data_IF_087965273623
#
_entry.id   IF_087965273623
#
_cell.length_a   1.000
_cell.length_b   1.000
_cell.length_c   1.000
_cell.angle_alpha   90.00
_cell.angle_beta   90.00
_cell.angle_gamma   90.00
#
_symmetry.space_group_name_H-M   'P 1'
#
loop_
_entity.id
_entity.type
_entity.pdbx_description
1 polymer ?
#
# COMPACT_ATOMS: atom_id res chain seq x y z
N UNK A 1 -5.68 -12.12 1.24
CA UNK A 1 -5.28 -10.51 1.86
C UNK A 1 -3.97 -9.96 1.72
N UNK A 2 -3.53 -9.07 1.46
CA UNK A 2 -2.52 -8.79 0.94
C UNK A 2 -2.13 -7.31 2.41
N UNK A 3 -1.17 -7.67 3.07
CA UNK A 3 -0.69 -6.96 3.45
C UNK A 3 0.95 -5.79 3.47
N UNK A 4 1.30 -6.53 2.48
CA UNK A 4 2.93 -6.16 1.53
C UNK A 4 2.94 -4.15 2.00
N UNK A 5 4.13 -4.05 2.11
CA UNK A 5 4.35 -2.78 2.54
C UNK A 5 5.29 -2.28 1.36
N UNK A 6 6.50 -3.23 0.67
CA UNK A 6 6.85 -2.99 -0.81
C UNK A 6 5.64 -2.97 -1.57
N UNK A 7 6.34 -1.98 -2.28
CA UNK A 7 5.07 -1.41 -3.80
C UNK A 7 5.46 -2.15 -4.70
N UNK A 8 6.36 -2.47 -5.36
CA UNK A 8 7.15 -3.48 -6.54
C UNK A 8 6.14 -4.86 -6.33
N UNK A 9 6.56 -5.50 -5.07
CA UNK A 9 5.66 -6.94 -4.59
C UNK A 9 4.15 -7.26 -4.58
N UNK A 10 3.64 -5.69 -4.16
CA UNK A 10 2.27 -5.53 -3.79
C UNK A 10 1.54 -5.55 -5.33
N UNK A 11 2.32 -4.67 -6.07
CA UNK A 11 2.24 -4.30 -7.43
C UNK A 11 1.96 -5.56 -8.52
N UNK A 12 2.98 -6.21 -8.48
CA UNK A 12 3.06 -7.93 -9.04
C UNK A 12 2.03 -9.02 -8.44
N UNK A 13 1.58 -9.09 -7.05
CA UNK A 13 0.03 -9.49 -6.56
C UNK A 13 -1.09 -9.17 -7.06
N UNK A 14 -0.69 -7.48 -7.37
CA UNK A 14 -2.67 -7.00 -8.06
C UNK A 14 -2.38 -7.62 -9.43
N UNK A 15 -1.10 -7.46 -10.18
CA UNK A 15 -1.32 -8.21 -11.51
C UNK A 15 -1.36 -9.92 -11.59
N UNK A 16 -1.26 -10.07 -10.77
CA UNK A 16 -1.22 -12.01 -10.71
C UNK A 16 -2.61 -12.55 -10.32
N UNK A 17 -3.19 -11.64 -8.89
CA UNK A 17 -4.79 -11.55 -9.19
C UNK A 17 -5.78 -11.38 -10.22
N UNK A 18 -5.55 -10.50 -10.59
CA UNK A 18 -5.94 -9.96 -12.10
C UNK A 18 -6.01 -11.10 -12.98
N UNK A 19 -4.99 -11.55 -13.22
CA UNK A 19 -4.48 -12.49 -14.14
C UNK A 19 -5.09 -13.55 -14.36
N UNK A 20 -5.19 -14.04 -13.37
CA UNK A 20 -5.91 -15.05 -12.19
C UNK A 20 -7.45 -15.08 -12.14
N UNK A 21 -8.11 -14.22 -12.02
CA UNK A 21 -9.22 -13.60 -11.56
C UNK A 21 -9.60 -13.93 -10.26
N UNK A 22 -8.62 -13.67 -9.23
CA UNK A 22 -8.87 -14.09 -8.17
C UNK A 22 -9.30 -12.66 -7.36
N UNK A 23 -9.96 -12.90 -5.95
CA UNK A 23 -10.73 -11.52 -5.39
C UNK A 23 -8.76 -11.39 -4.71
N UNK A 24 -8.91 -10.16 -4.34
CA UNK A 24 -8.28 -9.46 -3.33
C UNK A 24 -8.25 -8.64 -2.35
N UNK A 25 -8.12 -8.28 -0.93
CA UNK A 25 -8.16 -7.78 -0.15
C UNK A 25 -7.04 -7.31 0.15
N UNK A 26 -6.91 -5.54 0.19
CA UNK A 26 -5.56 -5.03 -0.05
C UNK A 26 -5.57 -4.12 1.31
N UNK A 27 -4.55 -4.09 2.11
CA UNK A 27 -4.47 -2.59 2.93
C UNK A 27 -3.54 -2.04 2.66
N UNK A 28 -3.89 -0.59 2.57
CA UNK A 28 -3.26 0.85 1.96
C UNK A 28 -2.05 0.51 3.17
N UNK A 29 -1.31 2.01 3.37
CA UNK A 29 -0.19 2.03 4.68
C UNK A 29 -0.85 3.11 5.64
N UNK A 30 -0.61 2.54 6.59
CA UNK A 30 -0.86 2.84 8.01
C UNK A 30 0.23 4.11 8.56
N UNK A 31 1.68 4.39 8.16
CA UNK A 31 2.25 5.47 8.18
C UNK A 31 1.88 6.66 8.66
N UNK A 32 2.39 7.12 9.54
CA UNK A 32 1.95 8.75 9.69
C UNK A 32 0.63 9.07 10.29
N UNK A 33 -0.06 7.71 10.86
CA UNK A 33 -0.93 7.82 10.79
C UNK A 33 -1.62 7.20 12.57
N UNK A 34 -2.70 7.69 12.80
CA UNK A 34 -2.87 7.51 14.66
C UNK A 34 -4.52 7.39 14.79
N UNK A 35 -5.30 8.20 13.67
CA UNK A 35 -6.79 8.18 14.14
C UNK A 35 -7.39 7.09 13.51
N UNK A 36 -7.54 5.03 14.55
CA UNK A 36 -8.22 4.28 13.88
C UNK A 36 -9.86 4.80 13.74
N UNK A 37 -10.61 5.61 14.24
CA UNK A 37 -11.73 6.32 13.39
C UNK A 37 -11.97 7.22 11.96
N UNK A 38 -10.81 7.12 11.57
CA UNK A 38 -10.48 7.41 9.80
C UNK A 38 -10.69 6.42 8.61
N UNK A 39 -10.65 5.26 9.26
CA UNK A 39 -10.27 3.79 8.23
C UNK A 39 -11.33 3.72 7.73
N UNK A 40 -11.36 3.13 6.43
CA UNK A 40 -12.32 3.45 5.27
C UNK A 40 -12.12 1.93 4.79
N UNK A 41 -13.12 1.59 4.05
CA UNK A 41 -13.39 0.71 3.32
C UNK A 41 -13.58 1.18 1.77
N UNK A 42 -12.94 0.46 0.47
CA UNK A 42 -13.28 1.41 -0.71
C UNK A 42 -12.59 0.50 -1.67
N UNK A 43 -12.89 0.61 -2.94
CA UNK A 43 -12.17 0.05 -4.20
C UNK A 43 -10.81 0.71 -4.89
N UNK A 44 -9.83 0.09 -4.75
CA UNK A 44 -8.81 0.39 -5.01
C UNK A 44 -8.68 1.65 -6.43
N UNK A 45 -9.05 2.24 -7.28
CA UNK A 45 -9.24 3.21 -8.38
C UNK A 45 -10.17 4.42 -7.24
N UNK A 46 -11.08 4.25 -6.96
CA UNK A 46 -11.83 5.30 -6.47
C UNK A 46 -11.02 6.03 -5.08
N UNK A 47 -9.72 5.20 -4.08
CA UNK A 47 -9.30 5.67 -3.30
C UNK A 47 -8.79 7.14 -3.67
N UNK A 48 -8.94 8.28 -3.04
CA UNK A 48 -8.36 9.69 -3.21
C UNK A 48 -7.36 10.17 -1.71
N UNK A 49 -6.72 10.93 -1.97
CA UNK A 49 -5.74 11.38 -0.97
C UNK A 49 -4.78 10.29 -0.14
N UNK A 50 -4.79 8.98 -0.39
CA UNK A 50 -3.91 8.38 0.19
C UNK A 50 -2.41 7.78 -0.71
N UNK A 51 -1.41 8.55 -0.42
CA UNK A 51 -0.21 8.20 -0.71
C UNK A 51 0.50 6.86 -1.61
N UNK A 52 0.39 5.57 -0.62
CA UNK A 52 0.64 4.86 -1.31
C UNK A 52 -0.14 4.25 -2.54
N UNK A 53 -1.74 4.28 -2.10
CA UNK A 53 -2.64 4.27 -3.23
C UNK A 53 -1.93 4.30 -4.16
N UNK A 54 -1.65 6.21 -4.66
CA UNK A 54 -1.41 6.94 -5.47
C UNK A 54 -0.06 6.40 -6.61
N UNK A 55 0.63 6.10 -5.57
CA UNK A 55 2.14 5.25 -6.20
C UNK A 55 1.84 4.17 -6.88
N UNK A 56 0.97 3.48 -5.89
CA UNK A 56 0.13 2.25 -6.12
C UNK A 56 0.07 1.99 -7.65
N UNK A 57 -0.79 2.73 -7.80
CA UNK A 57 -1.87 2.89 -8.74
C UNK A 57 -0.86 3.37 -10.58
N UNK A 58 -0.12 4.05 -9.87
CA UNK A 58 0.88 4.64 -11.59
C UNK A 58 2.11 3.29 -11.71
N UNK A 59 2.25 2.81 -9.98
CA UNK A 59 3.04 1.23 -10.96
C UNK A 59 1.86 0.17 -11.49
N UNK A 60 1.16 0.22 -11.13
CA UNK A 60 0.12 -0.79 -11.56
C UNK A 60 -0.58 -0.74 -13.46
N UNK A 61 -0.51 0.29 -13.46
CA UNK A 61 -0.96 0.87 -14.71
C UNK A 61 0.07 0.57 -15.78
N UNK A 62 1.06 0.81 -14.98
CA UNK A 62 2.61 0.62 -16.01
C UNK A 62 2.51 -0.66 -16.21
N UNK A 63 1.79 -1.71 -15.40
CA UNK A 63 2.53 -3.16 -15.50
C UNK A 63 0.94 -3.98 -16.60
N UNK A 64 -0.37 -3.35 -16.23
CA UNK A 64 -0.85 -3.68 -16.60
C UNK A 64 -1.23 -3.42 -18.24
N UNK A 65 -0.29 -2.12 -19.07
CA UNK A 65 -0.24 -1.60 -20.34
C UNK A 65 0.47 -2.68 -21.05
N UNK A 66 1.58 -3.64 -20.28
CA UNK A 66 2.56 -4.16 -21.20
C UNK A 66 1.93 -5.74 -21.08
N UNK A 67 0.23 -6.19 -20.49
CA UNK A 67 -0.54 -7.19 -20.77
C UNK A 67 -1.28 -7.28 -21.70
N UNK A 68 -1.95 -5.90 -21.99
CA UNK A 68 -3.45 -6.00 -22.70
C UNK A 68 -2.87 -4.82 -23.83
N UNK A 69 -1.88 -5.26 -24.24
CA UNK A 69 -1.44 -4.70 -25.85
C UNK A 69 -2.54 -3.54 -26.08
N UNK A 70 -2.52 -1.89 -25.36
CA UNK A 70 -3.13 -1.09 -25.78
C UNK A 70 -4.63 -0.73 -25.82
N UNK A 71 -5.42 -1.73 -24.77
CA UNK A 71 -7.09 -1.71 -25.09
C UNK A 71 -7.45 -0.70 -24.27
N UNK A 72 -6.77 -0.18 -23.08
CA UNK A 72 -6.74 0.38 -22.21
C UNK A 72 -6.24 1.08 -21.05
N UNK A 73 -5.55 2.50 -21.97
CA UNK A 73 -4.09 2.57 -21.14
C UNK A 73 -4.16 2.97 -19.61
N UNK A 74 -5.63 3.35 -19.17
CA UNK A 74 -6.51 3.92 -17.46
C UNK A 74 -6.61 2.79 -17.08
N UNK A 75 -6.79 1.59 -17.29
CA UNK A 75 -7.54 0.65 -17.00
C UNK A 75 -6.47 0.23 -15.27
N UNK A 76 -6.58 0.31 -14.35
CA UNK A 76 -6.89 -0.23 -13.15
C UNK A 76 -7.42 -1.66 -12.72
N UNK A 77 -7.40 -2.75 -12.06
CA UNK A 77 -7.66 -3.79 -11.51
C UNK A 77 -8.72 -3.08 -10.23
N UNK A 78 -9.68 -3.09 -9.92
CA UNK A 78 -10.65 -2.63 -8.58
C UNK A 78 -10.77 -3.64 -7.72
N UNK A 79 -9.92 -3.93 -6.45
CA UNK A 79 -9.95 -4.74 -5.71
C UNK A 79 -10.51 -3.72 -4.57
N UNK A 80 -10.93 -4.63 -3.80
CA UNK A 80 -11.05 -3.88 -2.18
C UNK A 80 -10.13 -3.83 -1.35
N UNK A 81 -10.63 -2.49 -0.54
CA UNK A 81 -9.25 -2.21 -0.26
C UNK A 81 -10.07 -1.37 0.75
N UNK A 82 -8.49 -1.46 1.95
CA UNK A 82 -8.71 -0.82 3.42
C UNK A 82 -7.59 0.31 3.51
N UNK A 83 -8.30 1.42 3.90
CA UNK A 83 -7.52 2.88 3.87
C UNK A 83 -7.76 3.63 5.03
N UNK A 84 -6.77 4.59 5.30
CA UNK A 84 -7.51 5.83 5.83
C UNK A 84 -7.26 7.30 4.99
N UNK A 85 -8.30 8.10 5.16
CA UNK A 85 -8.25 9.07 5.15
C UNK A 85 -7.63 10.38 5.73
N UNK A 86 -7.10 10.35 7.02
CA UNK A 86 -5.82 10.51 7.67
C UNK A 86 -5.21 11.51 6.97
N UNK A 87 -4.86 12.21 7.06
CA UNK A 87 -3.79 13.02 5.96
C UNK A 87 -2.73 13.54 7.35
N UNK A 88 -1.34 12.69 6.12
CA UNK A 88 -0.07 12.82 6.80
C UNK A 88 0.55 13.86 6.92
N UNK A 89 0.70 14.75 8.17
CA UNK A 89 0.74 15.87 8.70
C UNK A 89 2.30 15.84 9.36
N UNK A 90 2.49 14.19 9.53
CA UNK A 90 3.48 13.90 10.25
C UNK A 90 4.78 13.66 8.89
N UNK A 91 5.66 14.59 9.41
CA UNK A 91 6.96 14.71 8.51
C UNK A 91 7.68 13.13 8.33
N UNK A 92 8.51 13.05 8.06
CA UNK A 92 9.29 11.65 7.84
C UNK A 92 10.18 11.64 8.61
N UNK A 93 10.65 11.06 10.11
CA UNK A 93 11.40 11.47 11.08
C UNK A 93 12.81 10.77 10.50
N UNK A 94 13.80 11.69 10.88
CA UNK A 94 15.51 10.99 10.58
C UNK A 94 15.64 9.89 11.55
N UNK A 95 16.37 9.40 10.51
CA UNK A 95 17.12 7.92 11.30
C UNK A 95 17.84 8.17 12.47
N UNK A 96 18.07 7.62 13.24
CA UNK A 96 18.85 8.06 14.56
C UNK A 96 20.34 7.54 13.51
N UNK A 97 21.29 8.22 14.45
CA UNK A 97 22.85 8.03 12.86
C UNK A 97 23.39 6.60 13.51
N UNK A 98 22.99 5.75 14.29
CA UNK A 98 23.13 4.64 14.33
C UNK A 98 22.75 3.45 13.16
N UNK A 99 21.55 3.81 13.08
CA UNK A 99 20.65 3.47 11.83
C UNK A 99 21.03 3.62 10.74
N UNK A 100 21.46 5.35 10.13
CA UNK A 100 22.05 5.72 9.60
C UNK A 100 23.51 5.00 8.67
N UNK A 101 24.05 4.33 9.66
CA UNK A 101 25.32 4.17 9.79
C UNK A 101 25.10 2.27 9.47
N UNK A 102 24.06 1.58 9.59
CA UNK A 102 23.85 0.36 9.55
C UNK A 102 23.35 0.11 7.99
N UNK A 103 22.39 1.16 7.65
CA UNK A 103 21.77 1.31 6.26
C UNK A 103 22.93 1.53 5.30
N UNK A 104 23.43 2.26 5.74
CA UNK A 104 24.95 3.13 4.38
C UNK A 104 25.97 1.63 4.53
N UNK A 105 25.89 0.75 5.20
CA UNK A 105 26.52 -0.64 5.23
C UNK A 105 25.57 -1.94 4.61
N UNK A 106 24.17 -1.40 4.40
CA UNK A 106 23.89 -2.61 3.63
C UNK A 106 23.70 -2.07 2.12
N UNK A 107 23.32 -0.99 1.88
CA UNK A 107 23.32 -0.15 0.87
C UNK A 107 23.75 -0.53 -0.79
N UNK A 108 24.56 -1.75 -0.79
CA UNK A 108 24.81 -2.63 -1.38
C UNK A 108 23.66 -3.48 -1.96
N UNK A 109 22.77 -3.61 -1.90
CA UNK A 109 22.06 -4.53 -2.06
C UNK A 109 20.29 -4.26 -2.02
N UNK A 110 19.70 -3.01 -1.43
CA UNK A 110 18.45 -2.72 -1.15
C UNK A 110 18.26 -1.11 -0.94
N UNK A 111 17.59 -0.32 -1.90
CA UNK A 111 17.31 1.19 -2.22
C UNK A 111 16.33 1.17 -0.64
N UNK A 112 16.93 0.74 0.30
CA UNK A 112 16.19 1.42 1.77
C UNK A 112 16.05 3.10 1.85
N UNK A 113 14.60 3.47 2.66
CA UNK A 113 14.67 4.98 2.59
C UNK A 113 15.59 4.97 4.22
N UNK A 114 16.38 6.19 3.65
CA UNK A 114 17.20 6.99 5.10
C UNK A 114 16.01 7.18 5.70
N UNK A 115 14.93 7.27 5.61
CA UNK A 115 13.79 8.21 6.68
C UNK A 115 12.85 7.28 6.82
N UNK A 116 11.90 7.03 8.01
CA UNK A 116 10.98 6.35 8.33
C UNK A 116 9.62 7.42 8.79
N UNK A 117 8.54 6.30 8.40
CA UNK A 117 7.03 7.30 8.51
C UNK A 117 7.09 6.79 10.20
N UNK A 118 6.68 7.25 11.15
CA UNK A 118 6.30 6.75 12.15
C UNK A 118 4.94 6.13 12.09
N UNK A 119 4.87 5.12 12.97
CA UNK A 119 3.89 4.13 12.86
C UNK A 119 3.47 3.98 14.41
N UNK A 120 2.06 4.57 14.34
CA UNK A 120 1.25 4.68 15.75
C UNK A 120 0.77 3.02 15.78
N UNK A 121 1.40 2.31 16.81
CA UNK A 121 1.25 0.43 17.21
C UNK A 121 -0.39 -0.05 16.88
N UNK A 122 -1.16 1.17 17.32
CA UNK A 122 -2.91 0.51 16.91
C UNK A 122 -3.09 0.64 15.72
N UNK A 123 -2.35 1.58 14.83
CA UNK A 123 -3.39 1.19 13.42
C UNK A 123 -2.93 0.41 12.78
N UNK A 124 -1.88 -0.30 12.66
CA UNK A 124 -1.59 -1.34 11.91
C UNK A 124 -2.34 -2.49 12.10
N UNK A 125 -2.80 -3.07 13.64
CA UNK A 125 -4.00 -3.81 14.02
C UNK A 125 -5.21 -3.62 13.76
N UNK A 126 -5.28 -1.89 13.68
CA UNK A 126 -6.91 -1.69 13.27
C UNK A 126 -7.04 -2.16 11.57
N UNK A 127 -6.10 -1.71 10.68
CA UNK A 127 -5.86 -2.12 9.57
C UNK A 127 -6.55 -3.78 9.24
N UNK A 128 -5.20 -4.85 10.41
CA UNK A 128 -5.65 -5.66 9.96
C UNK A 128 -7.01 -6.45 10.34
N UNK A 129 -7.56 -5.92 11.32
CA UNK A 129 -8.99 -6.18 12.13
C UNK A 129 -10.16 -5.86 10.75
N UNK A 130 -9.88 -4.69 10.32
CA UNK A 130 -10.90 -4.01 9.09
C UNK A 130 -10.58 -4.72 7.95
N UNK A 131 -9.06 -5.69 7.96
CA UNK A 131 -8.99 -6.16 6.18
C UNK A 131 -9.94 -7.54 6.48
N UNK A 132 -9.86 -8.09 7.78
CA UNK A 132 -10.09 -9.42 8.00
C UNK A 132 -11.69 -9.63 8.38
N UNK A 133 -12.52 -8.66 8.64
CA UNK A 133 -14.01 -8.22 8.56
C UNK A 133 -14.22 -8.01 7.17
N UNK A 134 -13.55 -7.17 6.36
CA UNK A 134 -13.58 -7.20 5.06
C UNK A 134 -14.16 -8.34 4.28
N UNK A 135 -12.81 -9.12 4.57
CA UNK A 135 -12.92 -10.45 3.43
C UNK A 135 -13.76 -11.69 3.82
N UNK A 136 -14.71 -11.40 5.43
CA UNK A 136 -15.66 -12.29 5.74
C UNK A 136 -16.85 -11.65 5.50
N UNK A 137 -16.78 -10.21 5.12
CA UNK A 137 -18.02 -9.73 4.69
C UNK A 137 -18.22 -10.02 3.10
N UNK A 138 -17.78 -10.08 2.48
CA UNK A 138 -17.25 -9.92 0.89
C UNK A 138 -17.10 -11.20 0.70
N UNK A 139 -17.34 -12.35 0.98
CA UNK A 139 -17.20 -13.50 0.64
C UNK A 139 -18.40 -14.30 0.72
#
# INVERSE_FOLDING_TARGET
MDCIDDLKSKAELYKFCYLKNLKLFSSMGAGGKCDPTTIRFGKFDEIKGEILAKRLRYIVRKKMKEIEDNKNPDFIPNFDCVYSIEKNERGLTELDDEKKKNIENLKNNFNERARSLPVFACMPSSFGHCLSCLSIIKN
#
